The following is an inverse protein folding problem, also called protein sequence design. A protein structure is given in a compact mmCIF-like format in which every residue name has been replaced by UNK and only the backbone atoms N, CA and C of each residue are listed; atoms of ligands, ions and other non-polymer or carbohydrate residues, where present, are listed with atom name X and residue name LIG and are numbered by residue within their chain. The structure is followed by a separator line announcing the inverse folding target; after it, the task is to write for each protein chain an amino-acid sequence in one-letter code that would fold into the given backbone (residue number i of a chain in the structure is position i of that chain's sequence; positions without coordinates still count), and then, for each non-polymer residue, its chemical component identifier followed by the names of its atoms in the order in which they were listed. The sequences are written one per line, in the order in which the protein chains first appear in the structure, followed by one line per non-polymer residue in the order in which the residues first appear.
data_IF_898861784409
#
_entry.id   IF_898861784409
#
_cell.length_a   1.000
_cell.length_b   1.000
_cell.length_c   1.000
_cell.angle_alpha   90.00
_cell.angle_beta   90.00
_cell.angle_gamma   90.00
#
_symmetry.space_group_name_H-M   'P 1'
#
loop_
_entity.id
_entity.type
_entity.pdbx_description
1 polymer ?
#
# COMPACT_ATOMS: atom_id res chain seq x y z
N UNK A 1 -13.90 13.06 -12.52
CA UNK A 1 -14.13 11.93 -11.31
C UNK A 1 -14.60 10.66 -12.12
N UNK A 2 -15.90 10.87 -12.94
CA UNK A 2 -16.60 9.75 -13.63
C UNK A 2 -15.62 8.85 -14.01
N UNK A 3 -14.50 9.37 -14.81
CA UNK A 3 -13.25 8.16 -14.91
C UNK A 3 -12.93 7.24 -14.53
N UNK A 4 -12.12 7.73 -13.09
CA UNK A 4 -11.94 7.04 -11.64
C UNK A 4 -12.52 5.97 -11.48
N UNK A 5 -14.44 6.49 -10.98
CA UNK A 5 -15.44 6.27 -10.57
C UNK A 5 -15.71 4.50 -11.38
N UNK A 6 -15.37 4.87 -12.76
CA UNK A 6 -15.57 3.77 -13.52
C UNK A 6 -14.79 2.92 -13.33
N UNK A 7 -13.25 3.22 -13.26
CA UNK A 7 -12.04 2.56 -13.11
C UNK A 7 -12.20 1.82 -11.71
N UNK A 8 -12.92 1.93 -10.19
CA UNK A 8 -13.02 1.94 -9.26
C UNK A 8 -14.50 1.10 -9.46
N UNK A 9 -15.16 0.76 -9.67
CA UNK A 9 -16.31 0.44 -10.17
C UNK A 9 -16.56 -1.10 -8.89
N UNK A 10 -15.36 -1.43 -8.37
CA UNK A 10 -15.85 -2.55 -7.25
C UNK A 10 -15.31 -1.83 -5.83
N UNK A 11 -15.50 -0.64 -5.85
CA UNK A 11 -14.87 0.05 -4.24
C UNK A 11 -16.31 1.04 -4.50
N UNK A 12 -16.41 1.60 -3.05
CA UNK A 12 -17.44 2.34 -2.89
C UNK A 12 -16.38 3.68 -2.17
N UNK A 13 -16.78 5.02 -3.30
CA UNK A 13 -16.46 6.07 -2.85
C UNK A 13 -17.11 6.98 -1.35
N UNK A 14 -16.23 7.20 -0.71
CA UNK A 14 -16.30 7.64 0.47
C UNK A 14 -15.43 8.90 0.90
N UNK A 15 -16.79 10.25 1.42
CA UNK A 15 -15.92 11.11 1.46
C UNK A 15 -15.29 11.35 2.57
N UNK A 16 -13.86 12.10 2.51
CA UNK A 16 -13.32 12.02 3.85
C UNK A 16 -13.42 13.85 4.31
N UNK A 17 -13.93 13.84 5.72
CA UNK A 17 -13.96 14.87 6.43
C UNK A 17 -12.46 15.56 6.86
N UNK A 18 -12.58 16.64 6.78
CA UNK A 18 -11.25 17.64 7.01
C UNK A 18 -10.52 17.19 8.51
N UNK A 19 -11.36 17.35 9.62
CA UNK A 19 -10.82 16.61 11.01
C UNK A 19 -9.98 15.12 10.73
N UNK A 20 -10.01 14.27 9.73
CA UNK A 20 -9.90 13.24 9.78
C UNK A 20 -8.19 13.17 9.14
N UNK A 21 -8.60 14.70 8.55
CA UNK A 21 -6.95 14.31 7.78
C UNK A 21 -5.60 15.00 8.49
N UNK A 22 -4.48 14.49 8.74
CA UNK A 22 -3.40 14.70 8.76
C UNK A 22 -2.44 15.24 7.47
N UNK A 23 -2.40 16.73 7.53
CA UNK A 23 -1.22 17.23 6.73
C UNK A 23 0.66 17.07 6.82
N UNK A 24 1.01 16.47 6.23
CA UNK A 24 2.44 16.27 6.27
C UNK A 24 3.21 18.18 6.15
N UNK A 25 3.62 18.61 7.12
CA UNK A 25 4.41 19.98 6.69
C UNK A 25 3.72 21.48 6.89
N UNK A 26 3.40 21.75 5.67
CA UNK A 26 2.34 22.73 5.84
C UNK A 26 1.38 23.13 6.23
N UNK A 27 0.50 23.67 7.10
CA UNK A 27 -0.59 24.16 6.87
C UNK A 27 -1.67 24.50 6.35
N UNK A 28 -2.21 23.51 5.30
CA UNK A 28 -3.16 23.21 4.10
C UNK A 28 -4.60 23.99 4.63
N UNK A 29 -4.65 25.13 3.85
CA UNK A 29 -5.65 25.71 3.91
C UNK A 29 -6.66 24.93 3.55
N UNK A 30 -7.63 23.76 3.90
CA UNK A 30 -8.02 22.56 3.04
C UNK A 30 -9.43 23.31 2.91
N UNK A 31 -9.77 24.29 3.16
CA UNK A 31 -11.35 25.00 3.33
C UNK A 31 -12.55 24.81 2.24
N UNK A 32 -11.77 24.84 1.20
CA UNK A 32 -12.15 24.51 -0.29
C UNK A 32 -11.72 23.23 -0.66
N UNK A 33 -11.48 22.07 -0.38
CA UNK A 33 -11.22 21.10 -0.89
C UNK A 33 -11.92 19.63 -0.52
N UNK A 34 -12.42 19.23 -1.38
CA UNK A 34 -12.97 17.73 -1.20
C UNK A 34 -12.08 16.79 -1.12
N UNK A 35 -12.02 15.92 -0.25
CA UNK A 35 -11.23 14.64 -0.35
C UNK A 35 -12.29 13.42 -0.41
N UNK A 36 -11.71 12.67 -0.74
CA UNK A 36 -12.23 11.22 -1.21
C UNK A 36 -11.42 10.13 -1.14
N UNK A 37 -12.42 9.08 -1.16
CA UNK A 37 -11.00 7.67 -0.89
C UNK A 37 -11.84 6.45 -1.19
N UNK A 38 -11.51 5.82 -2.15
CA UNK A 38 -11.93 4.58 -2.55
C UNK A 38 -11.72 3.35 -1.66
N UNK A 39 -12.89 2.80 -0.65
CA UNK A 39 -12.86 1.54 0.26
C UNK A 39 -13.08 0.12 -0.49
N UNK A 40 -12.73 -0.59 -0.08
CA UNK A 40 -13.27 -1.55 -0.57
C UNK A 40 -14.41 -2.17 0.10
N UNK A 41 -16.12 -2.97 -0.61
CA UNK A 41 -16.65 -3.48 0.11
C UNK A 41 -16.52 -4.11 1.16
N UNK A 42 -16.86 -4.01 2.50
CA UNK A 42 -16.51 -5.36 3.40
C UNK A 42 -16.74 -6.63 3.03
N UNK A 43 -17.90 -6.68 2.21
CA UNK A 43 -18.44 -8.52 1.94
C UNK A 43 -16.91 -8.96 0.76
N UNK A 44 -16.14 -8.16 0.16
CA UNK A 44 -15.13 -8.54 -0.65
C UNK A 44 -13.53 -8.51 0.04
N UNK A 45 -13.49 -8.42 1.68
CA UNK A 45 -12.44 -8.50 2.30
C UNK A 45 -12.10 -9.83 2.70
N UNK A 46 -11.27 -9.85 2.40
CA UNK A 46 -10.77 -11.68 2.48
C UNK A 46 -9.20 -11.50 3.46
N UNK A 47 -9.35 -12.46 4.36
CA UNK A 47 -8.06 -12.47 4.81
C UNK A 47 -7.10 -13.41 4.16
N UNK A 48 -5.72 -12.79 3.99
CA UNK A 48 -4.63 -13.42 3.42
C UNK A 48 -4.58 -15.36 3.73
N UNK A 49 -4.57 -16.51 3.04
CA UNK A 49 -5.09 -17.54 3.41
C UNK A 49 -3.79 -18.55 1.85
N UNK A 50 -3.75 -19.79 2.50
CA UNK A 50 -3.20 -20.18 1.41
C UNK A 50 -3.09 -20.56 0.30
N UNK A 51 -4.77 -20.28 -0.30
CA UNK A 51 -5.23 -20.51 -1.65
C UNK A 51 -5.28 -18.61 -2.52
N UNK A 52 -5.08 -17.88 -1.43
CA UNK A 52 -5.27 -16.65 -1.78
C UNK A 52 -4.22 -16.10 -1.08
N UNK A 53 -2.66 -15.87 -1.14
CA UNK A 53 -1.93 -15.62 -0.29
C UNK A 53 -1.58 -13.75 -1.02
N UNK A 54 -0.36 -13.21 -0.18
CA UNK A 54 -0.25 -11.87 -0.35
C UNK A 54 0.86 -12.04 -1.34
N UNK A 55 0.96 -11.74 -2.38
CA UNK A 55 1.79 -11.64 -4.02
C UNK A 55 2.67 -10.65 -3.87
N UNK A 56 3.87 -10.96 -4.14
CA UNK A 56 4.95 -9.64 -3.58
C UNK A 56 4.88 -8.63 -4.70
N UNK A 57 4.23 -9.01 -5.89
CA UNK A 57 4.68 -7.50 -6.87
C UNK A 57 3.25 -6.68 -6.56
N UNK A 58 2.57 -7.08 -5.73
CA UNK A 58 1.60 -6.12 -5.25
C UNK A 58 1.98 -5.10 -4.19
N UNK A 59 2.94 -6.09 -3.12
CA UNK A 59 3.63 -5.59 -1.84
C UNK A 59 4.62 -4.52 -2.50
N UNK A 60 5.53 -4.87 -4.06
CA UNK A 60 6.33 -4.28 -4.42
C UNK A 60 5.58 -2.64 -5.18
N UNK A 61 5.02 -2.87 -5.65
CA UNK A 61 3.82 -1.51 -6.45
C UNK A 61 3.88 -0.75 -5.38
N UNK A 62 3.05 -1.30 -4.29
CA UNK A 62 2.88 0.13 -3.27
C UNK A 62 3.68 0.09 -2.54
N UNK A 63 4.98 -0.24 -2.02
CA UNK A 63 5.61 0.10 -1.23
C UNK A 63 7.01 1.34 -1.88
N UNK A 64 6.97 0.67 -3.19
CA UNK A 64 7.60 1.44 -4.23
C UNK A 64 7.20 2.90 -3.86
N UNK A 65 5.69 2.69 -4.84
CA UNK A 65 5.03 4.36 -4.18
C UNK A 65 5.09 4.65 -2.94
N UNK A 66 5.16 4.21 -2.28
CA UNK A 66 5.23 4.79 -0.48
C UNK A 66 6.82 5.46 -0.51
N UNK A 67 7.42 4.49 -1.25
CA UNK A 67 9.22 5.21 -1.44
C UNK A 67 9.32 6.80 -2.38
N UNK A 68 8.86 6.34 -3.73
CA UNK A 68 8.56 7.44 -4.37
C UNK A 68 7.87 8.65 -3.69
N UNK A 69 6.81 8.79 -2.91
CA UNK A 69 6.12 9.77 -2.44
C UNK A 69 7.23 10.54 -0.99
N UNK A 70 7.92 9.38 -0.26
CA UNK A 70 8.72 10.03 0.43
C UNK A 70 10.14 10.80 0.12
N UNK A 71 10.29 10.12 -0.90
CA UNK A 71 11.65 11.12 -1.62
C UNK A 71 11.03 12.49 -1.76
N UNK A 72 9.88 12.33 -2.64
CA UNK A 72 9.25 13.69 -3.70
C UNK A 72 9.27 14.41 -2.41
N UNK A 73 8.38 14.22 -1.39
CA UNK A 73 7.96 15.04 -0.05
C UNK A 73 8.72 15.30 0.66
N UNK A 74 9.74 14.72 0.70
CA UNK A 74 10.79 14.33 1.70
C UNK A 74 10.27 13.97 3.30
N UNK A 75 9.31 13.21 3.19
CA UNK A 75 8.82 12.81 4.50
C UNK A 75 9.26 11.26 4.92
N UNK A 76 10.45 11.70 5.98
CA UNK A 76 11.34 10.49 6.17
C UNK A 76 11.13 9.30 6.43
N UNK A 77 9.64 9.25 6.85
CA UNK A 77 8.99 7.84 7.79
C UNK A 77 8.00 7.43 6.80
N UNK A 78 7.48 7.97 5.70
CA UNK A 78 6.47 7.43 4.85
C UNK A 78 6.56 6.17 4.79
N UNK A 79 7.61 5.33 4.17
CA UNK A 79 7.33 4.23 3.69
C UNK A 79 7.00 2.91 5.22
N UNK A 80 7.45 3.49 6.10
CA UNK A 80 7.35 2.88 7.54
C UNK A 80 6.00 3.08 7.85
N UNK A 81 5.28 4.14 7.92
CA UNK A 81 4.20 4.30 7.87
C UNK A 81 3.12 3.61 6.63
N UNK A 82 3.52 3.37 5.81
CA UNK A 82 2.90 2.70 4.76
C UNK A 82 2.74 1.21 5.88
N UNK A 83 3.46 0.24 5.84
CA UNK A 83 3.50 -0.57 6.54
C UNK A 83 2.96 -1.28 7.89
N UNK A 84 3.46 0.10 8.44
CA UNK A 84 2.13 0.23 10.01
C UNK A 84 1.26 0.40 9.93
N UNK A 85 0.50 1.21 9.17
CA UNK A 85 -0.94 1.37 8.75
C UNK A 85 -1.49 0.25 8.12
N UNK A 86 -0.93 -0.66 7.34
CA UNK A 86 -1.77 -1.62 7.10
C UNK A 86 -1.75 -2.66 7.59
N UNK A 87 -2.95 -2.94 7.37
CA UNK A 87 -3.37 -4.67 8.26
C UNK A 87 -3.99 -5.89 7.17
N UNK A 88 -3.79 -6.57 8.01
CA UNK A 88 -4.11 -8.31 6.49
C UNK A 88 -2.49 -8.79 6.65
N UNK A 89 -1.43 -8.29 7.27
CA UNK A 89 -0.20 -8.70 6.79
C UNK A 89 -0.15 -10.65 7.57
N UNK A 90 0.29 -11.02 6.51
CA UNK A 90 0.06 -12.53 7.35
C UNK A 90 1.15 -13.79 6.66
N UNK A 91 1.69 -14.68 7.00
CA UNK A 91 2.41 -15.78 6.77
C UNK A 91 1.57 -16.32 5.43
N UNK A 92 0.88 -16.48 4.97
CA UNK A 92 0.37 -16.68 3.49
C UNK A 92 1.11 -15.72 2.99
N UNK A 93 2.40 -15.77 1.93
CA UNK A 93 3.15 -14.81 1.12
C UNK A 93 3.64 -15.93 -0.12
N UNK A 94 3.67 -15.27 -0.97
CA UNK A 94 3.97 -15.98 -2.35
C UNK A 94 5.17 -14.79 -3.13
N UNK A 95 6.46 -15.39 -3.42
CA UNK A 95 7.58 -14.39 -3.89
C UNK A 95 7.07 -14.75 -5.57
N UNK A 96 6.04 -13.93 -6.27
CA UNK A 96 5.89 -14.08 -7.51
C UNK A 96 6.61 -12.78 -8.56
N UNK A 97 7.65 -12.54 -8.25
CA UNK A 97 8.51 -11.37 -8.70
C UNK A 97 9.07 -12.05 -10.46
N UNK A 98 9.83 -13.14 -10.14
CA UNK A 98 10.05 -13.86 -11.68
C UNK A 98 8.74 -14.18 -12.80
N UNK A 99 7.74 -14.44 -11.81
CA UNK A 99 6.22 -14.17 -12.97
C UNK A 99 4.95 -13.03 -12.25
N UNK A 100 5.66 -12.00 -12.42
CA UNK A 100 4.77 -11.12 -11.44
C UNK A 100 3.30 -11.35 -12.40
N UNK A 101 2.54 -11.15 -11.35
CA UNK A 101 1.57 -11.20 -11.63
C UNK A 101 1.39 -8.86 -12.50
N UNK A 102 1.99 -8.23 -12.11
CA UNK A 102 1.78 -7.11 -12.52
C UNK A 102 2.98 -7.06 -13.11
N UNK A 103 3.51 -6.79 -14.03
CA UNK A 103 4.37 -6.40 -15.18
C UNK A 103 5.17 -5.28 -14.27
N UNK A 104 6.06 -4.76 -13.67
CA UNK A 104 6.81 -4.09 -13.19
C UNK A 104 8.27 -3.80 -12.93
N UNK A 105 9.38 -2.76 -13.21
CA UNK A 105 10.43 -2.52 -12.63
C UNK A 105 10.55 -2.56 -11.27
N UNK A 106 11.89 -3.13 -10.52
CA UNK A 106 11.74 -2.74 -9.47
C UNK A 106 12.86 -2.23 -8.78
N UNK A 107 12.74 -0.85 -8.88
CA UNK A 107 14.28 -0.30 -8.90
C UNK A 107 14.43 0.02 -7.27
N UNK A 108 13.63 -0.17 -6.55
CA UNK A 108 13.68 -0.27 -4.96
C UNK A 108 13.50 -1.92 -4.29
N UNK A 109 13.47 -2.99 -5.40
CA UNK A 109 13.55 -4.48 -4.44
C UNK A 109 14.08 -4.38 -3.39
N UNK A 110 15.44 -4.33 -3.08
CA UNK A 110 16.15 -5.09 -2.14
C UNK A 110 16.06 -3.71 -0.71
N UNK A 111 15.78 -2.19 -1.55
CA UNK A 111 14.99 -1.53 -0.07
C UNK A 111 13.92 -2.03 0.48
N UNK A 112 12.58 -2.39 -0.26
CA UNK A 112 11.68 -3.12 0.18
C UNK A 112 12.08 -3.81 0.96
N UNK A 113 12.61 -5.15 0.63
CA UNK A 113 12.91 -6.40 1.40
C UNK A 113 13.85 -6.39 2.60
N UNK A 114 14.68 -5.19 2.80
CA UNK A 114 15.06 -4.69 3.84
C UNK A 114 13.85 -4.06 4.44
N UNK A 115 12.42 -3.23 4.49
CA UNK A 115 11.62 -2.64 5.18
C UNK A 115 11.26 -3.87 5.71
N UNK A 116 10.66 -4.85 4.40
CA UNK A 116 9.49 -5.60 4.76
C UNK A 116 10.40 -6.95 6.31
N UNK A 117 11.72 -7.07 6.21
CA UNK A 117 12.52 -7.80 6.91
C UNK A 117 12.24 -7.47 8.23
N UNK A 118 12.61 -5.95 8.69
CA UNK A 118 12.52 -4.89 9.67
C UNK A 118 11.14 -5.08 10.68
N UNK A 119 10.29 -5.54 10.00
CA UNK A 119 8.75 -5.55 10.32
C UNK A 119 8.34 -7.19 10.56
N UNK A 120 8.93 -7.71 9.48
CA UNK A 120 8.10 -9.34 9.37
C UNK A 120 9.46 -10.48 9.58
N UNK A 121 10.29 -9.93 10.28
CA UNK A 121 11.66 -10.85 10.19
C UNK A 121 11.01 -12.48 10.80
N UNK A 122 10.41 -12.68 10.83
CA UNK A 122 10.05 -14.10 11.49
C UNK A 122 9.43 -14.45 10.29
N UNK A 123 8.21 -14.53 9.31
CA UNK A 123 7.81 -15.01 8.00
C UNK A 123 8.52 -14.61 6.90
N UNK A 124 8.99 -13.42 7.02
CA UNK A 124 9.39 -13.26 5.71
C UNK A 124 10.60 -13.81 5.25
N UNK A 125 11.40 -13.86 6.15
CA UNK A 125 12.91 -14.34 5.62
C UNK A 125 12.81 -15.81 5.40
N UNK A 126 11.89 -16.49 6.31
CA UNK A 126 11.40 -18.18 5.89
C UNK A 126 11.43 -18.12 4.63
N UNK A 127 10.52 -17.30 3.57
CA UNK A 127 10.26 -17.87 2.17
C UNK A 127 10.89 -16.94 1.37
N UNK A 128 11.73 -16.83 1.32
CA UNK A 128 12.90 -15.96 0.09
C UNK A 128 14.30 -16.25 0.70
N UNK A 129 14.78 -17.33 1.64
CA UNK A 129 16.03 -18.39 1.68
C UNK A 129 15.83 -19.22 0.67
#
# INVERSE_FOLDING_TARGET
MQKLDQREKSYSRVKVETNHLNFYGRKVKASNANFWVYAANPDRLQEPSESHPIAQSYVDIFLNGCMQIQQEYKIKTFANECVETTSGWSEHWVNDRVHARRPFQLPNAYKIDQLLSKYFNHYYNHKFN
#
